data_IF_374878782203
#
_entry.id   IF_374878782203
#
_cell.length_a   1.000
_cell.length_b   1.000
_cell.length_c   1.000
_cell.angle_alpha   90.00
_cell.angle_beta   90.00
_cell.angle_gamma   90.00
#
_symmetry.space_group_name_H-M   'P 1'
#
loop_
_entity.id
_entity.type
_entity.pdbx_description
1 polymer ?
#
# COMPACT_ATOMS: atom_id res chain seq x y z
N UNK A 1 2.72 9.13 23.69
CA UNK A 1 2.05 7.55 24.35
C UNK A 1 0.53 8.03 23.77
N UNK A 2 0.24 7.21 22.51
CA UNK A 2 -1.21 7.49 22.15
C UNK A 2 -2.14 6.66 22.78
N UNK A 3 -3.38 7.73 23.77
CA UNK A 3 -4.33 7.03 24.43
C UNK A 3 -5.01 6.15 24.05
N UNK A 4 -4.94 4.98 24.69
CA UNK A 4 -5.84 4.06 24.53
C UNK A 4 -6.85 3.44 25.17
N UNK A 5 -8.60 3.67 24.31
CA UNK A 5 -9.60 3.66 25.05
C UNK A 5 -9.77 2.02 25.28
N UNK A 6 -10.74 2.19 26.62
CA UNK A 6 -11.35 0.22 26.87
C UNK A 6 -12.29 0.14 26.64
N UNK A 7 -12.95 -1.08 26.05
CA UNK A 7 -14.46 -0.84 25.91
C UNK A 7 -14.35 -2.43 27.12
N UNK A 8 -15.71 -2.46 27.22
CA UNK A 8 -16.57 -3.83 28.28
C UNK A 8 -16.45 -4.35 27.50
N UNK A 9 -16.34 -5.67 27.88
CA UNK A 9 -16.91 -7.21 27.25
C UNK A 9 -16.72 -8.06 28.36
N UNK A 10 -17.86 -7.98 28.50
CA UNK A 10 -18.52 -9.40 30.31
C UNK A 10 -17.69 -8.77 31.38
N UNK A 11 -16.94 -9.15 31.71
CA UNK A 11 -16.19 -8.29 33.11
C UNK A 11 -15.00 -8.44 32.67
N UNK A 12 -14.58 -8.26 31.70
CA UNK A 12 -12.96 -7.48 31.28
C UNK A 12 -13.15 -6.14 30.78
N UNK A 13 -12.28 -5.24 30.81
CA UNK A 13 -12.02 -4.02 29.71
C UNK A 13 -11.20 -4.62 29.05
N UNK A 14 -11.11 -4.34 27.69
CA UNK A 14 -10.59 -5.05 26.74
C UNK A 14 -9.76 -3.36 25.76
N UNK A 15 -8.35 -3.49 25.77
CA UNK A 15 -8.19 -2.41 24.58
C UNK A 15 -8.75 -2.06 23.94
N UNK A 16 -9.80 -1.16 22.68
CA UNK A 16 -10.38 -0.71 21.91
C UNK A 16 -9.09 -0.77 20.96
N UNK A 17 -8.47 -1.50 20.16
CA UNK A 17 -7.61 -1.22 19.13
C UNK A 17 -8.50 -1.16 17.67
N UNK A 18 -8.29 -0.07 17.50
CA UNK A 18 -8.54 0.10 16.39
C UNK A 18 -7.40 -0.32 14.76
N UNK A 19 -7.52 -0.76 14.06
CA UNK A 19 -6.54 -1.35 12.66
C UNK A 19 -7.18 -0.03 11.66
N UNK A 20 -5.98 0.85 11.41
CA UNK A 20 -6.43 1.53 10.15
C UNK A 20 -5.89 0.59 8.77
N UNK A 21 -7.56 0.59 7.67
CA UNK A 21 -7.37 -0.32 6.73
C UNK A 21 -6.55 0.20 5.52
N UNK A 22 -5.56 -0.33 5.71
CA UNK A 22 -4.85 -0.03 4.33
C UNK A 22 -4.76 -0.77 2.85
N UNK A 23 -5.01 -0.01 2.25
CA UNK A 23 -5.66 -0.02 0.57
C UNK A 23 -4.25 -0.27 0.19
N UNK A 24 -4.01 -1.52 -0.77
CA UNK A 24 -3.30 -1.32 -2.21
C UNK A 24 -3.55 -1.54 -2.97
N UNK A 25 -3.35 -1.22 -4.19
CA UNK A 25 -3.64 -1.08 -5.10
C UNK A 25 -2.93 -2.10 -6.22
N UNK A 26 -2.73 -2.43 -7.19
CA UNK A 26 -2.03 -2.99 -8.15
C UNK A 26 -0.89 -3.68 -7.97
N UNK A 27 -0.14 -2.56 -7.89
CA UNK A 27 1.51 -2.22 -7.85
C UNK A 27 1.87 -2.24 -6.28
N UNK A 28 1.12 -2.00 -5.30
CA UNK A 28 1.03 -2.34 -4.23
C UNK A 28 1.01 -3.73 -3.77
N UNK A 29 0.10 -4.63 -4.36
CA UNK A 29 0.09 -6.14 -4.20
C UNK A 29 1.05 -6.84 -4.69
N UNK A 30 1.42 -6.43 -6.19
CA UNK A 30 2.51 -6.94 -7.03
C UNK A 30 4.42 -6.71 -6.04
N UNK A 31 4.01 -5.46 -5.63
CA UNK A 31 5.62 -5.23 -4.85
C UNK A 31 5.61 -6.12 -3.16
N UNK A 32 4.43 -6.23 -2.87
CA UNK A 32 3.91 -7.21 -1.48
C UNK A 32 4.52 -8.90 -1.85
N UNK A 33 3.59 -9.41 -2.97
CA UNK A 33 3.74 -10.90 -3.58
C UNK A 33 5.88 -10.75 -4.02
N UNK A 34 5.96 -9.71 -4.62
CA UNK A 34 7.46 -9.64 -5.03
C UNK A 34 8.36 -10.13 -3.81
N UNK A 35 8.06 -9.32 -2.27
CA UNK A 35 9.03 -9.17 -1.38
C UNK A 35 8.49 -10.58 -0.36
N UNK A 36 7.47 -11.04 -0.70
CA UNK A 36 7.10 -12.48 0.11
C UNK A 36 8.10 -13.72 -0.87
N UNK A 37 7.93 -13.45 -2.42
CA UNK A 37 8.40 -14.61 -2.98
C UNK A 37 10.30 -14.79 -2.92
N UNK A 38 10.44 -13.46 -3.48
CA UNK A 38 11.98 -12.85 -3.84
C UNK A 38 12.87 -12.07 -2.65
N UNK A 39 12.14 -11.68 -1.71
CA UNK A 39 13.43 -10.53 -0.73
C UNK A 39 12.31 -11.21 0.41
N UNK A 40 12.45 -12.29 1.15
CA UNK A 40 12.10 -12.33 2.16
C UNK A 40 13.04 -11.91 3.60
N UNK A 41 13.80 -11.53 3.00
CA UNK A 41 14.80 -11.04 4.21
C UNK A 41 14.39 -9.14 4.85
N UNK A 42 14.22 -8.56 3.60
CA UNK A 42 13.51 -6.98 3.27
C UNK A 42 11.91 -7.17 4.07
N UNK A 43 11.12 -8.02 3.25
CA UNK A 43 9.96 -8.55 4.13
C UNK A 43 9.17 -8.64 5.51
N UNK A 44 10.67 -9.28 6.13
CA UNK A 44 10.41 -9.83 7.40
C UNK A 44 11.27 -8.79 8.30
N UNK A 45 12.24 -7.85 7.99
CA UNK A 45 12.49 -6.38 8.34
C UNK A 45 11.86 -5.75 8.70
N UNK A 46 10.92 -5.34 7.48
CA UNK A 46 10.35 -4.17 7.37
C UNK A 46 8.85 -4.82 8.13
N UNK A 47 8.24 -5.48 8.21
CA UNK A 47 7.14 -6.29 8.76
C UNK A 47 7.47 -6.43 10.87
N UNK A 48 8.82 -6.88 10.98
CA UNK A 48 9.15 -6.69 12.51
C UNK A 48 9.45 -4.90 13.01
N UNK A 49 9.61 -4.42 12.26
CA UNK A 49 9.87 -2.61 12.43
C UNK A 49 8.38 -1.75 12.48
N UNK A 50 7.29 -2.60 11.70
CA UNK A 50 5.45 -1.96 11.70
C UNK A 50 6.12 -1.11 10.70
N UNK A 51 6.96 -1.20 9.74
CA UNK A 51 6.97 -0.08 8.84
C UNK A 51 6.78 -0.79 7.20
N UNK A 52 6.31 -1.72 7.25
CA UNK A 52 5.63 -2.66 5.69
C UNK A 52 5.09 -1.61 5.04
N UNK A 53 3.62 -1.47 5.71
CA UNK A 53 2.83 -0.72 5.14
C UNK A 53 3.08 0.73 4.68
N UNK A 54 3.59 1.48 5.19
CA UNK A 54 4.09 2.74 4.53
C UNK A 54 4.87 2.36 3.44
N UNK A 55 6.05 1.58 3.64
CA UNK A 55 6.87 1.23 2.40
C UNK A 55 6.05 0.83 1.20
N UNK A 56 4.95 0.00 1.49
CA UNK A 56 4.43 -0.36 0.36
C UNK A 56 3.26 0.58 -0.60
N UNK A 57 2.79 1.67 0.64
CA UNK A 57 2.29 2.92 0.30
C UNK A 57 2.92 3.60 -0.74
N UNK A 58 4.42 3.57 -0.49
CA UNK A 58 5.53 4.91 -0.85
C UNK A 58 5.87 4.19 -2.31
N UNK A 59 5.72 3.02 -2.27
CA UNK A 59 6.35 1.82 -3.96
C UNK A 59 5.37 2.24 -4.74
N UNK A 60 3.64 1.97 -4.31
CA UNK A 60 2.41 2.40 -5.15
C UNK A 60 2.33 3.57 -5.67
N UNK A 61 2.58 4.73 -4.73
CA UNK A 61 2.67 5.79 -5.37
C UNK A 61 3.15 5.94 -6.51
N UNK A 62 4.39 6.10 -6.26
CA UNK A 62 5.73 5.86 -7.20
C UNK A 62 5.55 5.85 -8.73
N UNK A 63 4.98 4.14 -8.51
CA UNK A 63 4.79 3.05 -9.57
C UNK A 63 3.23 4.28 -10.25
N UNK A 64 2.27 4.47 -9.64
CA UNK A 64 1.24 5.10 -9.97
C UNK A 64 1.18 6.55 -10.89
N UNK A 65 2.45 7.29 -10.15
CA UNK A 65 2.85 8.77 -10.49
C UNK A 65 3.51 8.06 -11.81
N UNK A 66 4.03 7.90 -12.18
CA UNK A 66 5.05 7.09 -13.01
C UNK A 66 3.94 6.71 -14.15
N UNK A 67 3.40 5.65 -14.07
CA UNK A 67 2.30 4.89 -14.88
C UNK A 67 1.01 6.37 -15.50
N UNK A 68 1.05 6.98 -14.70
CA UNK A 68 0.22 8.24 -15.38
C UNK A 68 1.23 9.29 -16.14
N UNK A 69 2.40 9.58 -16.33
CA UNK A 69 3.49 9.98 -16.72
C UNK A 69 3.61 9.23 -17.81
N UNK A 70 4.28 8.08 -18.34
CA UNK A 70 3.94 7.27 -19.34
C UNK A 70 2.68 7.53 -20.02
N UNK A 71 1.56 7.28 -19.87
CA UNK A 71 0.08 7.08 -20.67
C UNK A 71 0.34 8.71 -21.03
N UNK A 72 0.07 9.44 -20.66
CA UNK A 72 0.24 10.97 -21.08
C UNK A 72 1.20 11.17 -22.68
N UNK A 73 2.41 10.45 -21.63
CA UNK A 73 3.80 10.41 -22.84
C UNK A 73 3.49 9.85 -24.31
N UNK A 74 2.37 8.65 -23.97
CA UNK A 74 2.26 7.55 -25.05
C UNK A 74 1.35 8.20 -25.61
N UNK A 75 0.09 8.75 -24.91
CA UNK A 75 -0.82 9.32 -25.80
C UNK A 75 -0.35 10.43 -26.72
N UNK A 76 -0.09 11.33 -26.58
CA UNK A 76 1.08 12.24 -27.12
C UNK A 76 1.90 11.61 -28.30
N UNK A 77 2.80 10.92 -28.12
CA UNK A 77 4.03 10.41 -29.08
C UNK A 77 2.82 9.66 -29.95
N UNK A 78 1.81 8.95 -29.98
CA UNK A 78 1.10 7.78 -30.81
C UNK A 78 -0.15 8.68 -31.57
N UNK A 79 -0.63 10.06 -31.13
CA UNK A 79 -1.45 10.96 -31.76
C UNK A 79 -2.95 9.74 -31.27
N UNK A 80 -2.98 9.69 -30.17
CA UNK A 80 -4.77 8.99 -29.95
C UNK A 80 -5.84 9.79 -29.28
N UNK A 81 -6.22 10.28 -30.53
CA UNK A 81 -7.45 11.23 -30.48
C UNK A 81 -8.60 10.04 -29.49
N UNK A 82 -9.97 10.94 -29.33
CA UNK A 82 -11.01 9.98 -28.42
C UNK A 82 -11.29 9.18 -29.06
N UNK A 83 -11.09 9.42 -30.84
CA UNK A 83 -12.26 8.58 -31.59
C UNK A 83 -11.21 7.12 -31.73
N UNK A 84 -10.38 6.67 -30.89
CA UNK A 84 -9.99 4.94 -30.36
C UNK A 84 -10.48 4.72 -29.39
N UNK A 85 -11.49 5.36 -28.67
CA UNK A 85 -12.18 4.73 -27.39
C UNK A 85 -12.84 3.63 -27.77
#
# INVERSE_FOLDING_TARGET
MKEIEYIQVGDYQLPNLKVEEMHLNRFGRAKLDYLKKHDYLLYFKLLSKNELNDYLLKVQKEADDLYDRLVEEYKTKWNVTEELK
#
